data_IF_491412233259
#
_entry.id   IF_491412233259
#
_cell.length_a   1.000
_cell.length_b   1.000
_cell.length_c   1.000
_cell.angle_alpha   90.00
_cell.angle_beta   90.00
_cell.angle_gamma   90.00
#
_symmetry.space_group_name_H-M   'P 1'
#
loop_
_entity.id
_entity.type
_entity.pdbx_description
1 polymer ?
#
# COMPACT_ATOMS: atom_id res chain seq x y z
N UNK A 1 -27.67 -15.12 -33.18
CA UNK A 1 -27.08 -13.77 -32.76
C UNK A 1 -28.36 -12.91 -31.65
N UNK A 2 -28.79 -13.78 -31.07
CA UNK A 2 -29.23 -13.45 -29.80
C UNK A 2 -28.61 -13.30 -28.77
N UNK A 3 -28.22 -14.52 -28.54
CA UNK A 3 -27.52 -15.73 -27.45
C UNK A 3 -26.24 -14.61 -27.11
N UNK A 4 -25.33 -14.83 -28.32
CA UNK A 4 -24.17 -14.00 -27.85
C UNK A 4 -24.36 -12.42 -27.50
N UNK A 5 -25.28 -11.59 -27.71
CA UNK A 5 -25.15 -10.10 -27.50
C UNK A 5 -25.83 -10.38 -25.70
N UNK A 6 -26.71 -11.51 -25.56
CA UNK A 6 -27.00 -11.40 -23.86
C UNK A 6 -25.57 -11.82 -23.22
N UNK A 7 -25.13 -12.46 -23.98
CA UNK A 7 -23.97 -13.21 -23.05
C UNK A 7 -22.84 -12.10 -22.93
N UNK A 8 -22.19 -10.84 -24.04
CA UNK A 8 -21.33 -9.93 -23.79
C UNK A 8 -22.13 -8.91 -22.85
N UNK A 9 -23.41 -8.55 -22.94
CA UNK A 9 -23.98 -7.36 -21.93
C UNK A 9 -23.99 -7.96 -20.27
N UNK A 10 -24.17 -9.87 -20.17
CA UNK A 10 -23.85 -10.55 -18.62
C UNK A 10 -23.00 -10.15 -18.38
N UNK A 11 -21.80 -10.48 -19.21
CA UNK A 11 -20.16 -10.56 -18.76
C UNK A 11 -19.92 -9.15 -18.35
N UNK A 12 -20.00 -7.97 -19.49
CA UNK A 12 -19.76 -7.02 -19.38
C UNK A 12 -20.37 -6.27 -18.04
N UNK A 13 -21.51 -6.69 -17.53
CA UNK A 13 -22.09 -6.33 -16.00
C UNK A 13 -21.76 -7.14 -15.01
N UNK A 14 -21.10 -8.07 -14.85
CA UNK A 14 -20.54 -8.63 -13.79
C UNK A 14 -19.13 -8.27 -13.73
N UNK A 15 -18.91 -7.56 -14.52
CA UNK A 15 -17.12 -6.91 -14.62
C UNK A 15 -17.53 -5.79 -13.70
N UNK A 16 -18.36 -4.83 -13.97
CA UNK A 16 -18.47 -3.62 -13.18
C UNK A 16 -18.92 -4.10 -12.13
N UNK A 17 -20.22 -5.15 -11.75
CA UNK A 17 -20.70 -5.50 -10.39
C UNK A 17 -19.28 -5.83 -9.68
N UNK A 18 -18.09 -6.55 -10.25
CA UNK A 18 -16.97 -7.13 -9.60
C UNK A 18 -16.28 -5.44 -9.10
N UNK A 19 -15.59 -4.53 -9.73
CA UNK A 19 -15.21 -3.42 -9.59
C UNK A 19 -15.58 -2.68 -8.88
N UNK A 20 -17.15 -2.69 -8.28
CA UNK A 20 -17.95 -1.88 -7.59
C UNK A 20 -17.84 -2.17 -6.43
N UNK A 21 -17.86 -3.98 -6.42
CA UNK A 21 -17.43 -4.89 -4.96
C UNK A 21 -16.18 -4.49 -4.15
N UNK A 22 -14.97 -4.53 -5.50
CA UNK A 22 -13.55 -4.35 -5.00
C UNK A 22 -13.24 -2.93 -4.55
N UNK A 23 -14.10 -1.77 -4.97
CA UNK A 23 -13.97 -0.19 -4.27
C UNK A 23 -14.74 -0.28 -3.15
N UNK A 24 -15.64 -0.71 -2.85
CA UNK A 24 -16.62 -1.06 -1.46
C UNK A 24 -15.16 -1.95 -0.35
N UNK A 25 -15.06 -2.37 -0.94
CA UNK A 25 -14.07 -3.74 0.28
C UNK A 25 -12.35 -2.32 0.46
N UNK A 26 -12.27 -2.15 -0.59
CA UNK A 26 -10.88 -0.88 -0.48
C UNK A 26 -11.30 -0.20 0.50
N UNK A 27 -12.37 0.69 -0.44
CA UNK A 27 -12.68 2.16 1.03
C UNK A 27 -13.17 1.07 2.35
N UNK A 28 -13.63 0.27 3.27
CA UNK A 28 -13.66 -0.06 4.40
C UNK A 28 -12.44 -0.94 5.00
N UNK A 29 -10.99 -0.80 3.67
CA UNK A 29 -10.09 -1.59 4.53
C UNK A 29 -9.07 -0.03 4.60
N UNK A 30 -9.47 0.72 3.95
CA UNK A 30 -8.56 2.19 3.44
C UNK A 30 -8.86 3.08 4.60
N UNK A 31 -10.89 2.79 5.91
CA UNK A 31 -11.40 3.69 6.45
C UNK A 31 -10.37 2.75 8.40
N UNK A 32 -9.26 2.12 7.97
CA UNK A 32 -8.41 1.60 9.09
C UNK A 32 -7.44 3.23 9.33
N UNK A 33 -7.91 4.36 10.06
CA UNK A 33 -7.29 4.86 11.12
C UNK A 33 -6.23 6.13 9.74
N UNK A 34 -7.15 7.04 9.57
CA UNK A 34 -6.47 8.58 9.76
C UNK A 34 -4.74 8.27 10.23
N UNK A 35 -4.19 8.26 9.14
CA UNK A 35 -2.60 8.61 10.19
C UNK A 35 -2.48 9.10 10.85
N UNK A 36 -2.83 9.35 12.56
CA UNK A 36 -2.47 10.65 13.29
C UNK A 36 -1.34 10.95 13.32
N UNK A 37 -0.58 12.30 12.76
CA UNK A 37 0.63 13.02 13.07
C UNK A 37 1.55 12.68 13.79
N UNK A 38 2.71 11.35 14.05
CA UNK A 38 3.91 11.03 14.34
C UNK A 38 3.94 12.24 15.49
N UNK A 39 3.33 12.54 16.67
CA UNK A 39 3.46 12.96 17.78
C UNK A 39 4.95 14.33 17.66
N UNK A 40 4.94 15.22 17.71
CA UNK A 40 5.83 16.28 17.36
C UNK A 40 5.96 17.09 18.42
N UNK A 41 6.36 16.42 19.89
CA UNK A 41 6.55 16.35 21.40
C UNK A 41 7.15 15.44 21.96
N UNK A 42 8.26 14.84 21.83
CA UNK A 42 9.06 14.36 22.87
C UNK A 42 10.68 14.05 22.15
N UNK A 43 11.61 15.58 22.03
CA UNK A 43 12.77 15.99 21.82
C UNK A 43 13.14 15.80 23.37
N UNK A 44 13.32 15.02 24.15
CA UNK A 44 14.01 14.84 25.17
C UNK A 44 14.61 13.28 25.41
N UNK A 45 15.48 13.03 24.29
CA UNK A 45 16.56 11.80 24.60
C UNK A 45 17.56 12.18 23.86
N UNK A 46 18.74 11.95 25.42
CA UNK A 46 20.20 12.43 24.90
C UNK A 46 20.61 11.59 23.13
N UNK A 47 20.75 11.69 22.24
CA UNK A 47 21.61 11.22 21.20
C UNK A 47 22.76 10.45 21.60
N UNK A 48 22.69 9.16 21.90
CA UNK A 48 23.79 8.09 21.92
C UNK A 48 23.73 8.07 20.29
N UNK A 49 24.82 9.18 19.57
CA UNK A 49 25.23 8.75 18.10
C UNK A 49 26.14 7.55 18.28
N UNK A 50 25.96 6.61 17.86
CA UNK A 50 26.70 5.71 17.65
C UNK A 50 27.40 5.73 16.27
N UNK A 51 28.09 6.42 15.94
CA UNK A 51 29.39 6.62 15.05
C UNK A 51 29.49 5.42 14.12
N UNK A 52 28.63 4.95 13.63
CA UNK A 52 28.92 3.97 12.76
C UNK A 52 30.15 4.40 11.61
N UNK A 53 31.00 3.85 10.85
CA UNK A 53 31.90 4.28 9.79
C UNK A 53 31.13 4.19 8.54
N UNK A 54 30.57 5.10 7.82
CA UNK A 54 29.92 5.34 6.63
C UNK A 54 30.32 4.46 5.54
N UNK A 55 31.32 3.73 5.57
CA UNK A 55 31.92 3.09 5.02
C UNK A 55 31.05 1.47 5.28
N UNK A 56 30.92 0.74 5.75
CA UNK A 56 29.83 -0.31 6.17
C UNK A 56 28.50 -0.40 5.80
N UNK A 57 28.04 0.96 5.29
CA UNK A 57 26.49 0.71 5.05
C UNK A 57 26.40 0.77 3.48
N UNK A 58 27.12 1.37 2.79
CA UNK A 58 26.82 0.89 1.36
C UNK A 58 27.08 -0.28 0.73
N UNK A 59 27.59 -0.92 1.39
CA UNK A 59 28.14 -2.66 0.71
C UNK A 59 26.53 -3.94 1.32
N UNK A 60 26.36 -3.55 2.21
CA UNK A 60 25.32 -4.16 2.70
C UNK A 60 23.95 -3.83 2.12
N UNK A 61 24.02 -2.47 1.63
CA UNK A 61 22.61 -2.54 0.38
C UNK A 61 22.76 -2.83 -0.55
N UNK A 62 24.13 -3.36 -1.44
CA UNK A 62 24.29 -3.80 -2.43
C UNK A 62 24.35 -5.09 -2.33
N UNK A 63 24.91 -5.42 -1.49
CA UNK A 63 24.25 -7.37 -1.03
C UNK A 63 22.76 -7.86 -1.28
N UNK A 64 22.03 -6.98 -0.87
CA UNK A 64 20.74 -7.42 -0.78
C UNK A 64 19.68 -7.06 -2.00
N UNK A 65 20.55 -6.57 -2.88
CA UNK A 65 19.69 -6.38 -4.49
C UNK A 65 20.33 -7.69 -5.22
N UNK A 66 20.27 -8.98 -5.04
CA UNK A 66 20.37 -9.90 -5.99
C UNK A 66 19.66 -11.16 -5.64
#
# INVERSE_FOLDING_TARGET
MQRSKLIAIITGAISIALAIVYLIIVQFLDFRGEMLPAPQSQILQPTVVASFPRCASEFLVMSFKF
#
